data_IF_957340752791
#
_entry.id   IF_957340752791
#
_cell.length_a   1.000
_cell.length_b   1.000
_cell.length_c   1.000
_cell.angle_alpha   90.00
_cell.angle_beta   90.00
_cell.angle_gamma   90.00
#
_symmetry.space_group_name_H-M   'P 1'
#
loop_
_entity.id
_entity.type
_entity.pdbx_description
1 polymer ?
#
# COMPACT_ATOMS: atom_id res chain seq x y z
N UNK A 1 5.22 -4.91 6.94
CA UNK A 1 5.82 -5.64 5.69
C UNK A 1 4.72 -4.49 4.48
N UNK A 2 5.43 -3.96 3.95
CA UNK A 2 4.89 -2.86 3.23
C UNK A 2 4.70 -3.28 1.62
N UNK A 3 3.09 -2.93 1.08
CA UNK A 3 2.81 -3.10 -0.57
C UNK A 3 2.32 -1.80 -1.43
N UNK A 4 3.02 -1.52 -2.55
CA UNK A 4 3.17 -0.19 -3.01
C UNK A 4 2.14 -0.77 -4.38
N UNK A 5 1.45 0.47 -4.76
CA UNK A 5 1.31 0.83 -6.12
C UNK A 5 2.14 1.28 -6.83
N UNK A 6 2.41 0.96 -7.89
CA UNK A 6 3.87 1.73 -8.76
C UNK A 6 3.53 1.33 -10.14
N UNK A 7 3.36 2.68 -10.73
CA UNK A 7 3.12 2.25 -12.21
C UNK A 7 4.39 2.14 -13.08
N UNK A 8 4.41 1.53 -14.18
CA UNK A 8 5.67 0.95 -14.92
C UNK A 8 6.50 1.67 -15.94
N UNK A 9 7.49 1.87 -16.57
CA UNK A 9 8.71 2.36 -15.91
C UNK A 9 8.95 3.29 -16.80
N UNK A 10 9.51 4.22 -15.67
CA UNK A 10 9.99 5.90 -16.50
C UNK A 10 11.30 4.73 -17.08
N UNK A 11 11.80 5.95 -18.32
CA UNK A 11 12.85 5.24 -18.67
C UNK A 11 14.02 5.96 -18.54
N UNK A 12 14.98 5.12 -18.32
CA UNK A 12 16.48 5.55 -17.60
C UNK A 12 17.11 6.10 -17.93
N UNK A 13 17.45 7.50 -17.93
CA UNK A 13 18.39 8.34 -18.34
C UNK A 13 19.27 8.85 -17.29
N UNK A 14 20.37 8.56 -16.37
CA UNK A 14 21.54 9.25 -16.18
C UNK A 14 21.55 9.48 -14.31
N UNK A 15 22.18 8.98 -13.42
CA UNK A 15 22.60 9.59 -12.01
C UNK A 15 24.15 8.50 -11.76
N UNK A 16 24.94 9.20 -11.94
CA UNK A 16 26.20 8.40 -11.32
C UNK A 16 26.36 8.96 -10.30
N UNK A 17 26.79 8.32 -8.77
CA UNK A 17 26.94 8.43 -7.80
C UNK A 17 28.48 9.23 -7.19
N UNK A 18 27.98 10.25 -6.03
CA UNK A 18 29.16 10.68 -5.66
C UNK A 18 28.94 10.85 -4.52
N UNK A 19 29.45 9.89 -3.62
CA UNK A 19 29.15 9.44 -2.27
C UNK A 19 30.39 10.54 -1.15
N UNK A 20 29.89 11.24 -0.32
CA UNK A 20 30.97 11.57 1.06
C UNK A 20 30.67 11.20 2.34
N UNK A 21 30.62 10.90 3.10
CA UNK A 21 30.33 10.16 4.55
C UNK A 21 30.80 11.08 5.55
N UNK A 22 30.08 11.75 6.84
CA UNK A 22 30.62 11.84 8.01
C UNK A 22 29.76 11.93 9.02
N UNK A 23 29.54 11.21 10.33
CA UNK A 23 29.54 11.75 11.76
C UNK A 23 27.85 11.60 12.13
N UNK A 24 27.93 10.23 12.70
CA UNK A 24 27.95 9.51 13.93
C UNK A 24 26.92 10.86 15.18
N UNK A 25 26.05 10.87 15.63
CA UNK A 25 25.09 10.65 17.14
C UNK A 25 24.16 10.15 17.37
N UNK A 26 24.10 9.43 18.01
CA UNK A 26 22.90 8.40 18.76
C UNK A 26 22.32 9.45 19.55
N UNK A 27 20.95 9.76 19.33
CA UNK A 27 19.63 10.44 19.99
C UNK A 27 18.23 9.38 19.96
N UNK A 28 17.90 9.42 20.94
CA UNK A 28 16.31 8.46 20.98
C UNK A 28 15.39 9.21 20.02
N UNK A 29 15.10 8.05 19.34
CA UNK A 29 14.18 8.52 18.13
C UNK A 29 12.95 7.49 18.36
N UNK A 30 11.99 8.61 18.68
CA UNK A 30 10.54 8.44 18.21
C UNK A 30 10.27 7.40 16.83
N UNK A 31 9.11 6.83 16.65
CA UNK A 31 9.41 5.61 15.24
C UNK A 31 9.37 6.95 14.18
N UNK A 32 10.26 6.65 12.98
CA UNK A 32 10.83 6.84 12.14
C UNK A 32 10.00 6.67 11.03
N UNK A 33 8.84 5.85 11.44
CA UNK A 33 8.06 4.59 9.91
C UNK A 33 7.44 5.12 9.30
N UNK A 34 6.54 6.44 9.07
CA UNK A 34 5.42 6.32 8.39
C UNK A 34 6.11 7.13 7.13
N UNK A 35 6.83 8.49 7.62
CA UNK A 35 7.80 9.64 6.57
C UNK A 35 8.54 8.83 5.81
N UNK A 36 8.63 7.45 5.32
CA UNK A 36 9.54 7.22 4.58
C UNK A 36 9.36 6.37 3.45
N UNK A 37 7.69 6.88 3.24
CA UNK A 37 7.18 6.49 1.78
C UNK A 37 7.25 7.41 0.85
N UNK A 38 7.42 8.44 0.27
CA UNK A 38 7.13 9.23 -0.20
C UNK A 38 8.58 9.96 -0.93
N UNK A 39 9.37 8.85 -2.04
CA UNK A 39 10.51 9.68 -2.73
C UNK A 39 9.48 9.97 -3.95
N UNK A 40 9.65 11.47 -4.79
CA UNK A 40 8.71 12.14 -5.67
C UNK A 40 10.00 11.94 -7.06
N UNK A 41 9.43 11.43 -8.05
CA UNK A 41 9.93 11.82 -9.24
C UNK A 41 8.25 12.56 -10.35
N UNK A 42 9.10 13.50 -11.07
CA UNK A 42 8.10 14.08 -12.06
C UNK A 42 8.47 13.76 -13.80
N UNK A 43 7.32 14.00 -14.19
CA UNK A 43 7.06 13.61 -15.21
C UNK A 43 7.90 13.99 -16.49
N UNK A 44 7.82 13.13 -17.68
CA UNK A 44 7.31 13.74 -19.13
C UNK A 44 7.62 12.49 -19.75
N UNK A 45 6.27 12.40 -21.29
CA UNK A 45 5.54 11.91 -21.96
C UNK A 45 6.64 11.13 -22.68
N UNK A 46 6.37 9.79 -23.43
CA UNK A 46 5.42 9.26 -24.99
C UNK A 46 4.96 7.89 -25.17
N UNK A 47 3.37 7.71 -25.46
CA UNK A 47 2.70 7.03 -25.94
C UNK A 47 3.02 5.59 -26.63
N UNK A 48 2.76 4.67 -26.51
CA UNK A 48 2.33 3.39 -27.30
C UNK A 48 1.31 2.95 -26.98
N UNK A 49 0.47 2.13 -27.56
CA UNK A 49 -1.42 2.41 -27.95
C UNK A 49 -1.68 0.59 -26.48
N UNK A 50 -2.53 1.37 -25.47
CA UNK A 50 -3.26 0.23 -24.86
C UNK A 50 -4.67 0.71 -24.31
N UNK A 51 -5.64 -0.34 -23.94
CA UNK A 51 -6.44 -0.63 -24.43
C UNK A 51 -7.07 0.59 -23.60
N UNK A 52 -8.22 1.75 -24.42
CA UNK A 52 -8.51 3.13 -23.83
C UNK A 52 -9.40 3.00 -22.72
N UNK A 53 -10.28 2.14 -22.00
CA UNK A 53 -10.80 1.88 -20.98
C UNK A 53 -10.56 1.79 -19.59
N UNK A 54 -8.80 1.36 -19.68
CA UNK A 54 -8.16 1.00 -18.30
C UNK A 54 -7.47 1.97 -18.21
N UNK A 55 -6.98 3.19 -19.32
CA UNK A 55 -6.45 4.26 -19.15
C UNK A 55 -6.92 5.11 -18.45
N UNK A 56 -8.37 5.08 -18.91
CA UNK A 56 -9.33 6.61 -18.04
C UNK A 56 -9.29 6.44 -16.45
N UNK A 57 -9.25 5.57 -15.91
CA UNK A 57 -9.50 5.59 -14.63
C UNK A 57 -8.18 5.89 -13.69
N UNK A 58 -6.63 6.24 -14.56
CA UNK A 58 -5.98 6.61 -13.41
C UNK A 58 -5.67 7.81 -13.43
N UNK A 59 -5.88 8.27 -11.83
CA UNK A 59 -5.42 9.41 -11.44
C UNK A 59 -4.35 8.98 -11.02
N UNK A 60 -3.28 9.95 -10.78
CA UNK A 60 -1.95 9.62 -10.46
C UNK A 60 -2.02 9.91 -8.67
N UNK A 61 -2.88 8.62 -8.01
CA UNK A 61 -2.83 8.38 -6.51
C UNK A 61 -1.92 7.58 -6.32
N UNK A 62 -0.95 7.78 -5.83
CA UNK A 62 0.36 6.90 -4.81
C UNK A 62 -0.61 6.16 -3.83
N UNK A 63 -0.77 5.01 -3.85
CA UNK A 63 -1.67 3.92 -2.71
C UNK A 63 -0.66 3.09 -2.22
N UNK A 64 -0.46 3.02 -0.69
CA UNK A 64 0.77 1.77 -0.08
C UNK A 64 -0.15 1.59 1.02
N UNK A 65 -0.03 0.02 0.89
CA UNK A 65 -0.42 -0.83 2.30
C UNK A 65 0.45 -0.95 2.88
N UNK A 66 0.57 -0.53 4.57
CA UNK A 66 1.46 -1.08 5.77
C UNK A 66 0.79 -1.96 6.37
N UNK A 67 1.33 -3.15 6.85
CA UNK A 67 1.13 -3.64 8.04
C UNK A 67 1.73 -3.44 9.07
N UNK A 68 0.94 -3.10 10.34
CA UNK A 68 1.84 -2.62 11.33
C UNK A 68 1.19 -3.21 12.58
N UNK A 69 2.10 -3.36 13.44
CA UNK A 69 1.59 -4.02 14.70
C UNK A 69 0.51 -3.18 15.47
N UNK A 70 -0.37 -3.58 16.70
CA UNK A 70 -0.95 -2.50 17.46
C UNK A 70 0.09 -1.76 18.15
N UNK A 71 1.22 -2.11 18.81
CA UNK A 71 2.08 -1.29 19.53
C UNK A 71 2.44 0.26 18.67
N UNK A 72 2.77 0.10 17.24
CA UNK A 72 3.30 0.99 16.71
C UNK A 72 2.25 2.45 16.21
N UNK A 73 0.87 1.56 16.12
CA UNK A 73 -0.23 2.86 16.16
C UNK A 73 -0.23 3.94 16.75
N UNK A 74 -0.20 4.18 18.06
CA UNK A 74 -0.35 5.16 18.76
C UNK A 74 0.56 6.48 18.43
N UNK A 75 2.00 6.14 18.16
CA UNK A 75 3.30 6.95 17.70
C UNK A 75 2.90 7.16 15.94
N UNK A 76 2.12 6.57 15.27
CA UNK A 76 1.94 6.63 13.95
C UNK A 76 0.92 7.43 13.77
N UNK A 77 -0.47 7.42 14.29
CA UNK A 77 -1.64 8.29 14.24
C UNK A 77 -1.64 9.31 15.20
N UNK A 78 -0.58 9.44 16.04
CA UNK A 78 -0.59 10.88 16.77
C UNK A 78 -1.24 12.14 16.08
N UNK A 79 -2.00 12.77 16.77
CA UNK A 79 -2.18 13.72 16.19
C UNK A 79 -1.25 15.35 15.84
N UNK A 80 -0.66 15.70 17.61
CA UNK A 80 0.26 16.46 17.33
C UNK A 80 1.77 16.40 16.69
N UNK A 81 2.39 15.05 16.48
CA UNK A 81 3.36 14.67 15.75
C UNK A 81 3.21 14.79 14.26
N UNK A 82 2.02 14.49 13.28
CA UNK A 82 1.72 13.74 12.15
C UNK A 82 0.86 14.78 11.56
N UNK A 83 -0.14 15.74 11.90
CA UNK A 83 -1.23 16.17 11.28
C UNK A 83 -0.65 17.12 10.54
N UNK A 84 0.08 18.18 10.80
CA UNK A 84 0.76 18.78 9.77
C UNK A 84 1.32 17.91 8.51
N UNK A 85 2.19 16.93 8.55
CA UNK A 85 2.54 16.10 8.02
C UNK A 85 1.30 15.77 6.62
N UNK A 86 0.87 15.07 7.15
CA UNK A 86 -0.78 14.01 6.91
C UNK A 86 -1.27 15.27 5.77
N UNK A 87 -1.30 16.59 6.00
CA UNK A 87 -2.39 17.61 5.59
C UNK A 87 -1.21 18.15 4.51
N UNK A 88 -0.11 18.55 4.69
CA UNK A 88 0.86 18.92 3.78
C UNK A 88 1.14 18.01 2.60
N UNK A 89 1.36 16.90 2.80
CA UNK A 89 1.66 16.23 1.78
C UNK A 89 0.09 15.70 1.42
N UNK A 90 -1.09 15.46 1.69
CA UNK A 90 -2.58 15.51 1.59
C UNK A 90 -2.26 13.99 1.44
N UNK A 91 -2.35 13.52 2.37
CA UNK A 91 -1.95 11.99 3.08
C UNK A 91 -3.44 11.66 3.06
N UNK A 92 -4.58 10.77 3.01
CA UNK A 92 -5.49 10.24 3.31
C UNK A 92 -4.75 8.74 3.84
N UNK A 93 -5.54 8.71 5.21
CA UNK A 93 -5.48 7.38 5.81
C UNK A 93 -6.76 6.70 5.79
N UNK A 94 -6.53 5.18 5.49
CA UNK A 94 -7.75 3.99 5.65
C UNK A 94 -6.98 3.06 6.56
N UNK A 95 -7.85 2.18 7.34
CA UNK A 95 -7.73 1.39 7.91
C UNK A 95 -8.68 -0.31 7.34
N UNK A 96 -7.79 -1.28 7.34
CA UNK A 96 -8.36 -2.39 7.26
C UNK A 96 -7.92 -3.38 8.18
N UNK A 97 -8.89 -4.54 8.44
CA UNK A 97 -8.96 -6.00 9.47
C UNK A 97 -9.95 -5.48 10.83
N UNK A 98 -9.59 -6.19 11.67
CA UNK A 98 -10.85 -6.10 12.81
C UNK A 98 -10.26 -5.14 13.44
N UNK A 99 -10.67 -3.50 13.76
CA UNK A 99 -10.54 -3.03 14.48
C UNK A 99 -11.35 -3.63 15.96
N UNK A 100 -12.18 -3.81 15.64
CA UNK A 100 -13.16 -4.58 17.41
C UNK A 100 -12.12 -4.98 18.37
N UNK A 101 -11.56 -5.66 17.74
CA UNK A 101 -10.32 -6.38 18.81
C UNK A 101 -8.94 -5.25 19.35
N UNK A 102 -9.15 -4.03 18.75
CA UNK A 102 -8.13 -2.97 19.16
C UNK A 102 -8.80 -2.25 20.26
N UNK A 103 -7.97 -2.02 21.62
CA UNK A 103 -8.71 -1.45 22.82
C UNK A 103 -9.62 -0.20 22.48
N UNK A 104 -10.74 0.27 23.26
CA UNK A 104 -11.45 1.66 22.62
C UNK A 104 -10.31 2.66 21.99
N UNK A 105 -9.24 3.07 22.81
CA UNK A 105 -8.32 4.27 22.96
C UNK A 105 -7.64 4.38 21.49
N UNK A 106 -7.43 3.03 20.65
CA UNK A 106 -6.70 2.70 19.64
C UNK A 106 -7.68 2.81 18.53
N UNK A 107 -9.15 2.47 18.40
CA UNK A 107 -10.37 2.18 17.81
C UNK A 107 -11.03 4.08 17.81
N UNK A 108 -10.52 4.68 18.71
CA UNK A 108 -10.87 6.31 18.39
C UNK A 108 -9.92 6.99 18.09
N UNK A 109 -8.24 6.56 18.01
CA UNK A 109 -7.21 6.91 17.55
C UNK A 109 -7.65 7.02 16.09
N UNK A 110 -7.74 5.53 15.60
CA UNK A 110 -7.78 5.62 14.42
C UNK A 110 -9.29 6.06 13.13
N UNK A 111 -10.21 6.12 14.15
CA UNK A 111 -11.69 6.80 13.64
C UNK A 111 -10.74 8.38 13.86
N UNK A 112 -10.03 8.88 14.13
CA UNK A 112 -10.05 10.38 14.06
C UNK A 112 -8.75 10.40 13.28
N UNK A 113 -7.64 9.65 12.74
CA UNK A 113 -7.07 9.96 11.81
C UNK A 113 -7.50 10.02 10.44
N UNK A 114 -8.60 9.19 10.38
CA UNK A 114 -9.32 8.54 9.20
C UNK A 114 -10.39 9.67 8.81
N UNK A 115 -10.76 10.35 9.80
CA UNK A 115 -11.55 11.11 9.97
C UNK A 115 -11.26 12.84 9.72
N UNK A 116 -10.15 12.92 9.76
CA UNK A 116 -9.20 14.30 9.81
C UNK A 116 -8.43 14.27 8.15
N UNK A 117 -7.97 12.99 7.87
CA UNK A 117 -8.08 12.78 6.35
C UNK A 117 -8.45 12.65 5.37
N UNK A 118 -9.40 12.07 5.69
CA UNK A 118 -10.68 11.99 4.10
C UNK A 118 -10.92 12.16 3.37
N UNK A 119 -10.33 14.22 3.53
CA UNK A 119 -10.31 15.03 2.39
C UNK A 119 -9.21 15.08 1.74
N UNK A 120 -8.19 14.46 2.09
CA UNK A 120 -7.06 14.66 1.00
C UNK A 120 -6.96 13.45 0.56
N UNK A 121 -6.23 13.98 -0.89
CA UNK A 121 -6.64 13.00 -2.07
C UNK A 121 -4.91 12.91 -3.29
N UNK A 122 -4.05 13.25 -2.32
CA UNK A 122 -2.45 13.38 -3.26
C UNK A 122 -2.35 11.88 -3.04
N UNK A 123 -2.36 11.22 -2.01
CA UNK A 123 -1.28 10.06 -1.83
C UNK A 123 -2.88 9.28 -0.74
N UNK A 124 -3.04 7.97 -0.81
CA UNK A 124 -3.88 7.13 0.23
C UNK A 124 -2.47 5.81 0.64
N UNK A 125 -2.56 6.01 1.93
CA UNK A 125 -2.12 5.07 3.19
C UNK A 125 -3.15 4.31 3.92
N UNK A 126 -3.28 2.57 3.42
CA UNK A 126 -3.86 1.73 3.84
C UNK A 126 -3.00 1.34 5.03
N UNK A 127 -3.75 0.93 6.23
CA UNK A 127 -2.77 0.56 7.54
C UNK A 127 -3.75 -0.97 7.72
N UNK A 128 -3.06 -1.92 7.65
CA UNK A 128 -3.96 -3.37 7.71
C UNK A 128 -2.94 -3.54 9.67
N UNK A 129 -3.91 -3.86 10.48
CA UNK A 129 -4.41 -3.68 11.53
C UNK A 129 -5.02 -5.16 12.23
N UNK A 130 -4.65 -6.12 12.70
CA UNK A 130 -5.20 -7.42 12.89
C UNK A 130 -6.24 -8.11 11.81
N UNK A 131 -5.67 -7.48 10.63
CA UNK A 131 -5.92 -8.13 9.38
C UNK A 131 -5.38 -9.29 9.10
N UNK A 132 -5.98 -9.85 7.97
CA UNK A 132 -5.26 -11.30 7.11
C UNK A 132 -6.02 -11.59 5.80
N UNK A 133 -5.54 -11.79 4.71
CA UNK A 133 -6.10 -11.72 3.53
C UNK A 133 -6.95 -12.72 3.17
N UNK A 134 -7.40 -13.73 4.23
CA UNK A 134 -8.32 -14.81 4.52
C UNK A 134 -9.32 -14.04 5.29
N UNK A 135 -9.27 -13.34 6.22
CA UNK A 135 -10.50 -12.88 6.90
C UNK A 135 -10.74 -11.62 5.90
N UNK A 136 -10.22 -10.97 5.35
CA UNK A 136 -10.81 -10.03 4.03
C UNK A 136 -12.00 -11.15 3.01
N UNK A 137 -11.33 -11.96 2.43
CA UNK A 137 -12.27 -13.01 1.58
C UNK A 137 -13.21 -13.13 2.33
N UNK A 138 -13.52 -13.62 3.34
CA UNK A 138 -14.50 -14.15 4.41
C UNK A 138 -15.41 -13.11 4.70
N UNK A 139 -14.48 -12.14 5.15
CA UNK A 139 -15.75 -10.64 5.01
C UNK A 139 -16.49 -10.43 3.70
N UNK A 140 -15.99 -10.20 2.74
CA UNK A 140 -16.53 -10.09 1.70
C UNK A 140 -17.34 -11.38 1.05
N UNK A 141 -17.30 -12.67 1.43
CA UNK A 141 -18.26 -13.38 0.75
C UNK A 141 -19.28 -13.57 1.91
N UNK A 142 -18.99 -12.85 3.42
CA UNK A 142 -20.28 -12.78 4.02
C UNK A 142 -20.87 -11.70 3.65
N UNK A 143 -20.51 -10.24 3.30
CA UNK A 143 -21.15 -9.61 3.07
C UNK A 143 -22.13 -9.66 1.30
N UNK A 144 -22.03 -10.48 0.38
CA UNK A 144 -21.95 -10.78 -0.48
C UNK A 144 -23.17 -11.32 -0.17
N UNK A 145 -22.75 -12.86 0.70
CA UNK A 145 -24.45 -13.31 0.61
C UNK A 145 -25.11 -12.91 2.02
N UNK A 146 -25.33 -11.76 2.70
CA UNK A 146 -25.96 -10.70 2.97
C UNK A 146 -26.91 -9.87 2.12
N UNK A 147 -26.18 -9.80 0.86
CA UNK A 147 -26.64 -8.73 0.46
C UNK A 147 -27.80 -9.64 -0.82
N UNK A 148 -27.08 -10.85 -1.20
CA UNK A 148 -28.11 -11.95 -2.10
C UNK A 148 -29.26 -12.19 -1.13
N UNK A 149 -29.01 -12.21 0.13
CA UNK A 149 -30.23 -12.44 1.24
C UNK A 149 -31.59 -11.30 0.90
N UNK A 150 -30.82 -10.35 1.17
CA UNK A 150 -31.79 -9.12 1.25
C UNK A 150 -31.96 -8.88 -0.04
N UNK A 151 -31.88 -9.37 -1.38
CA UNK A 151 -32.26 -9.09 -2.85
C UNK A 151 -32.14 -8.26 -3.49
N UNK A 152 -30.82 -7.29 -2.83
CA UNK A 152 -29.91 -6.37 -3.20
C UNK A 152 -28.99 -6.51 -5.07
N UNK A 153 -28.32 -8.25 -4.51
CA UNK A 153 -27.64 -8.76 -5.87
C UNK A 153 -28.17 -9.65 -5.72
N UNK A 154 -28.21 -10.60 -6.92
CA UNK A 154 -28.46 -12.07 -7.76
C UNK A 154 -27.10 -12.82 -7.50
N UNK A 155 -27.34 -14.14 -7.09
CA UNK A 155 -26.76 -15.32 -7.04
C UNK A 155 -25.26 -14.92 -8.74
N UNK A 156 -26.38 -15.02 -9.78
CA UNK A 156 -25.70 -14.91 -11.17
C UNK A 156 -24.33 -13.68 -11.38
N UNK A 157 -24.74 -12.54 -10.62
CA UNK A 157 -24.36 -11.08 -10.50
C UNK A 157 -22.63 -11.42 -10.00
N UNK A 158 -22.45 -12.46 -9.29
CA UNK A 158 -21.57 -12.96 -8.15
C UNK A 158 -20.11 -13.25 -9.32
N UNK A 159 -19.35 -12.12 -9.50
CA UNK A 159 -18.01 -12.29 -10.22
C UNK A 159 -16.46 -11.28 -9.56
N UNK A 160 -15.64 -11.45 -10.38
CA UNK A 160 -14.36 -11.21 -9.30
C UNK A 160 -15.11 -9.64 -9.05
N UNK A 161 -15.44 -8.83 -9.82
CA UNK A 161 -15.55 -7.32 -10.02
C UNK A 161 -16.44 -7.27 -8.40
N UNK A 162 -17.39 -7.99 -8.28
CA UNK A 162 -18.17 -7.52 -6.95
C UNK A 162 -17.38 -8.04 -5.80
N UNK A 163 -16.55 -9.35 -5.75
CA UNK A 163 -15.62 -9.52 -4.66
C UNK A 163 -14.72 -8.45 -4.49
N UNK A 164 -14.16 -8.18 -5.24
CA UNK A 164 -13.20 -6.95 -5.31
C UNK A 164 -13.63 -5.56 -3.87
N UNK A 165 -14.77 -5.00 -4.51
CA UNK A 165 -15.81 -3.80 -3.57
C UNK A 165 -16.52 -4.66 -2.70
N UNK A 166 -15.80 -6.04 -2.32
CA UNK A 166 -16.77 -6.47 -1.14
C UNK A 166 -15.51 -6.87 -0.30
N UNK A 167 -13.69 -6.29 -0.99
CA UNK A 167 -12.52 -6.79 0.13
C UNK A 167 -12.75 -4.95 1.14
N UNK A 168 -11.64 -5.27 1.84
CA UNK A 168 -11.91 -4.28 3.08
C UNK A 168 -10.36 -3.15 2.05
N UNK A 169 -10.25 -3.85 1.15
CA UNK A 169 -9.19 -2.52 0.49
C UNK A 169 -10.07 -2.27 -0.13
N UNK A 170 -11.71 -1.86 -0.76
CA UNK A 170 -12.32 -0.80 -1.91
C UNK A 170 -12.32 -0.03 -0.64
N UNK A 171 -11.83 0.61 0.53
CA UNK A 171 -11.80 1.54 1.01
C UNK A 171 -11.17 2.92 0.24
N UNK A 172 -10.49 2.63 -0.37
CA UNK A 172 -9.96 3.99 -2.09
C UNK A 172 -10.38 2.97 -3.04
N UNK A 173 -9.84 3.91 -3.97
CA UNK A 173 -9.80 3.45 -5.36
C UNK A 173 -8.59 3.21 -5.57
N UNK A 174 -7.73 1.23 -4.80
CA UNK A 174 -7.10 1.03 -4.54
C UNK A 174 -6.97 -0.14 -5.59
N UNK A 175 -6.15 0.23 -6.48
CA UNK A 175 -5.23 -0.81 -7.78
C UNK A 175 -4.37 -1.56 -7.32
N UNK A 176 -4.82 -3.23 -7.39
CA UNK A 176 -3.46 -3.74 -7.51
C UNK A 176 -2.18 -3.40 -7.19
N UNK A 177 -1.54 -3.82 -6.28
CA UNK A 177 0.20 -3.72 -6.18
C UNK A 177 0.80 -3.87 -7.00
N UNK A 178 1.43 -3.10 -7.61
CA UNK A 178 2.79 -3.46 -8.50
C UNK A 178 4.11 -4.17 -7.61
N UNK A 179 4.36 -3.67 -6.68
CA UNK A 179 5.10 -4.29 -5.60
C UNK A 179 5.18 -4.90 -4.57
N UNK A 180 4.99 -5.50 -3.95
CA UNK A 180 5.17 -6.27 -2.39
C UNK A 180 6.76 -6.07 -2.00
N UNK A 181 7.50 -5.05 -0.75
CA UNK A 181 8.24 -5.49 -0.34
C UNK A 181 8.32 -5.93 1.32
N UNK A 182 8.61 -7.00 1.11
CA UNK A 182 9.02 -7.77 2.36
C UNK A 182 10.68 -7.71 3.42
N UNK A 183 10.66 -7.30 4.24
CA UNK A 183 11.66 -7.26 5.32
C UNK A 183 11.88 -8.40 5.98
N UNK A 184 12.96 -8.02 6.91
CA UNK A 184 13.80 -9.40 8.03
C UNK A 184 14.20 -10.82 7.11
N UNK A 185 14.65 -10.82 5.58
CA UNK A 185 14.82 -12.17 5.05
C UNK A 185 13.75 -12.83 4.14
N UNK A 186 12.40 -12.83 5.33
CA UNK A 186 11.36 -13.68 5.31
C UNK A 186 10.76 -13.74 3.67
N UNK A 187 10.82 -14.99 3.15
CA UNK A 187 10.20 -15.74 1.65
C UNK A 187 8.94 -16.23 1.79
N UNK A 188 7.81 -15.61 2.25
CA UNK A 188 6.37 -15.68 2.24
C UNK A 188 5.90 -14.19 1.84
N UNK A 189 4.53 -14.67 1.98
CA UNK A 189 3.16 -13.94 2.02
C UNK A 189 2.58 -13.44 3.11
N UNK A 190 2.65 -14.56 4.16
CA UNK A 190 2.11 -14.70 5.62
C UNK A 190 0.39 -14.01 5.60
N UNK A 191 -0.07 -14.69 4.69
CA UNK A 191 -1.54 -14.41 4.52
C UNK A 191 -1.83 -12.84 4.62
N UNK A 192 -1.21 -11.83 4.06
CA UNK A 192 -1.11 -10.81 3.56
C UNK A 192 -1.79 -10.33 2.49
N UNK A 193 -2.90 -9.43 2.10
CA UNK A 193 -3.58 -9.18 0.55
C UNK A 193 -3.31 -10.06 -0.64
N UNK A 194 -3.82 -11.20 -0.26
CA UNK A 194 -3.60 -12.65 -0.42
C UNK A 194 -4.91 -12.63 -1.72
N UNK A 195 -5.77 -12.21 -1.86
CA UNK A 195 -6.30 -11.81 -3.43
C UNK A 195 -5.83 -10.76 -4.33
N UNK A 196 -5.09 -9.26 -3.61
CA UNK A 196 -4.66 -8.23 -4.23
C UNK A 196 -3.44 -8.50 -4.77
N UNK A 197 -2.37 -9.52 -4.21
CA UNK A 197 -1.58 -10.09 -4.58
C UNK A 197 -1.27 -10.60 -5.88
N UNK A 198 -2.42 -11.33 -6.37
CA UNK A 198 -2.33 -12.37 -7.53
C UNK A 198 -1.44 -11.81 -8.45
N UNK A 199 -1.07 -10.90 -9.09
CA UNK A 199 -0.39 -10.56 -10.34
C UNK A 199 0.84 -9.93 -9.69
N UNK A 200 1.17 -9.47 -8.25
CA UNK A 200 2.19 -8.26 -7.63
C UNK A 200 3.99 -9.11 -7.94
N UNK A 201 4.52 -8.26 -8.13
CA UNK A 201 5.75 -8.39 -7.81
C UNK A 201 6.77 -8.73 -6.54
N UNK A 202 7.31 -9.62 -5.94
CA UNK A 202 7.98 -9.71 -4.83
C UNK A 202 9.20 -9.40 -4.97
N UNK A 203 9.60 -8.43 -3.56
CA UNK A 203 10.74 -7.67 -3.37
C UNK A 203 11.43 -8.18 -1.86
N UNK A 204 11.75 -9.17 -2.06
CA UNK A 204 12.87 -9.60 -0.35
C UNK A 204 13.65 -8.89 0.12
N UNK A 205 13.86 -8.44 1.09
CA UNK A 205 15.19 -7.69 1.61
C UNK A 205 15.45 -7.97 3.16
N UNK A 206 16.43 -8.63 3.41
CA UNK A 206 17.22 -9.24 4.70
C UNK A 206 17.08 -8.22 5.91
N UNK A 207 17.35 -6.41 5.34
CA UNK A 207 17.13 -5.44 6.49
C UNK A 207 15.80 -5.45 7.24
N UNK A 208 15.81 -5.33 8.30
CA UNK A 208 14.82 -5.52 9.78
C UNK A 208 14.45 -3.75 9.43
N UNK A 209 12.88 -4.02 9.52
CA UNK A 209 11.86 -2.73 9.21
C UNK A 209 12.37 -1.36 9.94
N UNK A 210 13.02 -1.82 11.72
CA UNK A 210 13.33 -0.68 11.84
C UNK A 210 14.22 0.20 10.88
N UNK A 211 15.38 -1.01 10.35
CA UNK A 211 16.17 -0.49 10.04
C UNK A 211 16.15 -0.12 8.10
N UNK A 212 14.98 -0.43 7.94
CA UNK A 212 15.00 -0.24 6.49
C UNK A 212 14.54 0.93 5.92
N UNK A 213 15.09 2.03 5.31
CA UNK A 213 15.35 3.41 4.73
C UNK A 213 14.87 3.61 3.56
N UNK A 214 15.38 4.81 3.28
CA UNK A 214 15.54 5.34 1.51
C UNK A 214 16.10 4.43 0.41
N UNK A 215 17.54 4.55 0.91
CA UNK A 215 18.22 3.43 0.13
C UNK A 215 17.72 2.33 -0.42
N UNK A 216 17.33 1.48 0.57
CA UNK A 216 16.39 0.06 0.59
C UNK A 216 15.11 0.31 -0.28
N UNK A 217 14.19 1.45 0.23
CA UNK A 217 13.14 1.36 -0.96
C UNK A 217 13.67 2.38 -2.15
N UNK A 218 14.78 3.11 -2.69
CA UNK A 218 15.19 2.67 -4.14
C UNK A 218 15.43 1.99 -4.55
N UNK A 219 16.27 1.01 -3.51
CA UNK A 219 16.70 -0.64 -4.34
C UNK A 219 15.59 -1.09 -5.12
N UNK A 220 14.54 -1.24 -4.11
CA UNK A 220 13.51 -2.21 -4.64
C UNK A 220 12.55 -1.39 -5.37
N UNK A 221 12.49 -0.28 -5.57
CA UNK A 221 12.12 0.26 -6.52
C UNK A 221 12.63 0.17 -8.16
N UNK A 222 13.91 0.58 -7.95
CA UNK A 222 15.04 0.07 -9.03
C UNK A 222 14.74 -1.44 -9.68
N UNK A 223 14.80 -2.43 -8.86
CA UNK A 223 15.14 -4.02 -8.80
C UNK A 223 13.23 -4.31 -9.85
N UNK A 224 11.99 -3.04 -9.50
CA UNK A 224 10.65 -3.45 -10.01
C UNK A 224 11.13 -2.86 -11.32
N UNK A 225 11.64 -1.91 -11.63
CA UNK A 225 11.51 -1.17 -13.24
C UNK A 225 12.68 -1.50 -13.83
N UNK A 226 13.43 -2.84 -13.52
CA UNK A 226 14.93 -3.65 -14.22
C UNK A 226 13.58 -4.75 -14.78
N UNK A 227 12.81 -5.72 -14.31
CA UNK A 227 12.32 -6.10 -14.94
C UNK A 227 11.45 -6.23 -15.86
N UNK A 228 12.20 -7.55 -16.74
CA UNK A 228 11.73 -7.28 -18.25
C UNK A 228 10.08 -8.11 -17.24
N UNK A 229 9.28 -7.71 -18.17
CA UNK A 229 7.59 -7.84 -18.43
C UNK A 229 7.75 -8.92 -19.22
N UNK A 230 6.89 -9.89 -19.12
CA UNK A 230 6.73 -10.85 -20.32
C UNK A 230 5.06 -10.80 -20.26
N UNK A 231 4.93 -10.23 -21.35
CA UNK A 231 3.28 -9.12 -21.65
C UNK A 231 3.13 -10.84 -22.46
N UNK A 232 2.63 -12.23 -21.65
CA UNK A 232 1.96 -13.15 -22.17
C UNK A 232 3.06 -13.88 -23.14
N UNK A 233 4.04 -13.39 -23.86
CA UNK A 233 4.44 -14.19 -25.01
C UNK A 233 4.73 -15.46 -23.98
N UNK A 234 4.68 -16.82 -24.98
CA UNK A 234 4.96 -18.14 -24.75
C UNK A 234 5.96 -17.88 -25.76
N UNK A 235 7.23 -18.14 -25.23
CA UNK A 235 8.44 -17.22 -26.63
C UNK A 235 7.88 -19.32 -26.90
N UNK A 236 7.49 -19.43 -27.86
CA UNK A 236 6.93 -20.88 -28.48
C UNK A 236 8.37 -20.55 -30.04
#
# INVERSE_FOLDING_TARGET
MLSLHVNSPVPNTLFAPKLNPSRSQTRITPPFSLRKVQARGSSEEVAVKENEQQRRRRSNERISVLSLEEEELPAGLNREANDCFYHSEGIRISMIGDSSRLPKTLQELVSDAEDRTKNNSNFQLIVAVSYSGKYDVVQACKSIAQKVKDDVVRRDDIDESLIEQELETSCSDYPYPGILIRTSGELRVSNFLLWQLAYTEFFFVQTLWPDFGKAEFVDALTSFQQRKRRYGRRDS
#
